data_IF_489081910330
#
_entry.id   IF_489081910330
#
_cell.length_a   1.000
_cell.length_b   1.000
_cell.length_c   1.000
_cell.angle_alpha   90.00
_cell.angle_beta   90.00
_cell.angle_gamma   90.00
#
_symmetry.space_group_name_H-M   'P 1'
#
loop_
_entity.id
_entity.type
_entity.pdbx_description
1 polymer ?
#
# COMPACT_ATOMS: atom_id res chain seq x y z
N UNK A 1 4.88 13.93 -1.38
CA UNK A 1 3.51 13.82 -1.39
C UNK A 1 3.57 12.11 -1.93
N UNK A 2 2.99 11.10 -1.18
CA UNK A 2 3.31 9.75 -1.33
C UNK A 2 1.74 9.64 -1.42
N UNK A 3 1.05 9.52 -2.61
CA UNK A 3 -0.10 9.19 -3.28
C UNK A 3 -0.66 7.22 -2.63
N UNK A 4 -1.31 6.98 -1.84
CA UNK A 4 -1.54 6.00 -1.65
C UNK A 4 -2.79 4.48 -2.75
N UNK A 5 -2.69 3.50 -2.89
CA UNK A 5 -3.99 2.97 -3.47
C UNK A 5 -4.79 2.27 -2.91
N UNK A 6 -6.37 2.38 -3.16
CA UNK A 6 -7.11 1.55 -2.61
C UNK A 6 -7.00 0.13 -2.85
N UNK A 7 -6.86 -0.95 -2.08
CA UNK A 7 -6.60 -2.57 -2.10
C UNK A 7 -8.14 -3.20 -3.27
N UNK A 8 -9.30 -2.28 -2.74
CA UNK A 8 -10.50 -3.12 -3.83
C UNK A 8 -10.56 -2.48 -5.15
N UNK A 9 -10.97 -0.86 -4.85
CA UNK A 9 -11.09 -0.02 -6.07
C UNK A 9 -9.45 0.26 -7.13
N UNK A 10 -8.92 -0.01 -6.39
CA UNK A 10 -7.63 0.39 -7.26
C UNK A 10 -7.45 2.34 -7.92
N UNK A 11 -8.26 2.90 -6.98
CA UNK A 11 -8.41 3.96 -7.47
C UNK A 11 -7.55 4.97 -6.11
N UNK A 12 -6.57 6.42 -6.36
CA UNK A 12 -5.97 7.29 -5.66
C UNK A 12 -6.56 7.12 -4.21
N UNK A 13 -5.78 6.82 -3.03
CA UNK A 13 -6.34 7.63 -1.89
C UNK A 13 -6.04 9.15 -1.93
N UNK A 14 -6.35 10.23 -1.35
CA UNK A 14 -6.39 10.99 -0.92
C UNK A 14 -5.62 11.29 0.71
N UNK A 15 -4.86 12.33 1.12
CA UNK A 15 -4.07 12.57 2.08
C UNK A 15 -5.02 12.64 3.09
N UNK A 16 -4.91 12.06 4.42
CA UNK A 16 -5.69 12.00 5.62
C UNK A 16 -5.92 13.66 5.84
N UNK A 17 -4.66 14.62 5.34
CA UNK A 17 -4.78 16.08 6.05
C UNK A 17 -5.69 16.76 4.47
N UNK A 18 -6.59 17.36 4.25
CA UNK A 18 -7.55 17.75 3.42
C UNK A 18 -7.86 19.51 3.63
N UNK A 19 -7.36 20.22 2.64
CA UNK A 19 -8.16 21.60 2.94
C UNK A 19 -9.54 21.81 2.72
N UNK A 20 -10.36 22.47 3.60
CA UNK A 20 -11.92 21.94 3.82
C UNK A 20 -12.22 23.86 3.75
N UNK A 21 -12.73 24.67 3.05
CA UNK A 21 -13.60 25.57 3.22
C UNK A 21 -14.35 25.15 4.65
N UNK A 22 -14.06 26.27 5.85
CA UNK A 22 -15.17 26.09 6.63
C UNK A 22 -15.47 27.42 7.11
N UNK A 23 -16.44 28.23 6.75
CA UNK A 23 -16.94 29.78 7.17
C UNK A 23 -16.28 30.67 6.08
N UNK A 24 -15.50 30.61 5.16
CA UNK A 24 -14.77 31.02 3.99
C UNK A 24 -13.54 31.11 4.58
N UNK A 25 -13.36 30.45 5.72
CA UNK A 25 -11.06 29.84 5.48
C UNK A 25 -10.90 28.98 5.35
N UNK A 26 -10.10 28.87 4.63
CA UNK A 26 -9.10 27.66 4.53
C UNK A 26 -8.89 26.71 5.58
N UNK A 27 -8.96 25.71 6.22
CA UNK A 27 -9.13 24.93 7.65
C UNK A 27 -8.33 23.61 6.97
N UNK A 28 -7.38 23.18 7.37
CA UNK A 28 -6.85 21.65 7.39
C UNK A 28 -8.03 20.98 8.69
N UNK A 29 -8.60 20.05 7.56
CA UNK A 29 -8.80 19.14 8.30
C UNK A 29 -8.16 17.82 8.14
N UNK A 30 -8.25 17.17 9.53
CA UNK A 30 -7.79 15.57 9.40
C UNK A 30 -8.52 15.08 9.44
N UNK A 31 -8.87 13.75 8.80
CA UNK A 31 -9.46 12.96 8.88
C UNK A 31 -9.24 11.99 10.02
N UNK A 32 -9.86 11.12 10.94
CA UNK A 32 -8.76 10.54 12.24
C UNK A 32 -8.25 9.24 11.45
N UNK A 33 -6.73 10.06 11.21
CA UNK A 33 -5.83 9.28 10.91
C UNK A 33 -6.31 7.89 9.24
N UNK A 34 -7.07 8.06 8.64
CA UNK A 34 -7.25 7.20 7.97
C UNK A 34 -7.12 7.92 6.25
N UNK A 35 -6.20 7.34 5.54
CA UNK A 35 -6.49 7.87 3.98
C UNK A 35 -8.16 8.01 3.55
N UNK A 36 -8.40 9.48 2.81
CA UNK A 36 -9.56 9.63 2.52
C UNK A 36 -9.94 9.04 0.88
N UNK A 37 -10.85 8.44 0.77
CA UNK A 37 -11.25 7.85 -0.46
C UNK A 37 -12.49 8.74 -1.32
N UNK A 38 -12.40 9.09 -2.66
CA UNK A 38 -13.49 10.09 -3.86
C UNK A 38 -14.00 9.09 -3.87
N UNK A 39 -14.05 7.75 -4.40
CA UNK A 39 -14.99 6.44 -5.40
C UNK A 39 -15.51 6.45 -4.41
N UNK A 40 -17.16 6.59 -4.57
CA UNK A 40 -18.00 6.26 -3.80
C UNK A 40 -18.37 4.68 -4.18
N UNK A 41 -17.88 4.20 -4.92
CA UNK A 41 -18.76 2.79 -5.34
C UNK A 41 -17.58 1.56 -5.33
N UNK A 42 -16.76 1.95 -4.00
CA UNK A 42 -15.44 1.08 -3.71
C UNK A 42 -16.45 0.29 -2.37
N UNK A 43 -16.50 -0.86 -2.24
CA UNK A 43 -17.18 -1.95 -1.51
C UNK A 43 -16.76 -1.39 0.07
N UNK A 44 -15.45 -0.95 0.44
CA UNK A 44 -15.51 -0.48 1.46
C UNK A 44 -16.00 0.79 2.29
N UNK A 45 -16.37 1.71 1.04
CA UNK A 45 -17.45 2.97 0.95
C UNK A 45 -18.73 2.45 1.58
N UNK A 46 -18.64 1.49 0.68
CA UNK A 46 -20.27 0.72 0.92
C UNK A 46 -20.87 0.52 2.77
N UNK A 47 -20.19 -0.38 2.58
CA UNK A 47 -19.77 -1.22 3.97
C UNK A 47 -19.13 -0.30 5.35
N UNK A 48 -18.80 1.23 4.83
CA UNK A 48 -17.96 1.77 5.81
C UNK A 48 -16.93 1.56 7.14
N UNK A 49 -16.32 0.61 6.01
CA UNK A 49 -14.86 0.12 6.88
C UNK A 49 -13.78 1.36 6.37
N UNK A 50 -12.72 1.01 7.37
CA UNK A 50 -11.42 1.97 7.26
C UNK A 50 -11.28 1.52 6.16
N UNK A 51 -10.14 2.55 4.90
CA UNK A 51 -9.78 2.30 4.17
C UNK A 51 -8.42 0.94 4.31
N UNK A 52 -8.22 0.47 3.56
CA UNK A 52 -6.98 -0.68 3.55
C UNK A 52 -5.83 -0.21 2.22
N UNK A 53 -5.20 0.32 2.30
CA UNK A 53 -3.89 0.90 1.08
C UNK A 53 -3.11 -0.17 1.03
N UNK A 54 -3.18 -0.46 -0.73
CA UNK A 54 -2.47 -1.49 -1.04
C UNK A 54 -0.87 -1.17 -0.76
N UNK A 55 -0.13 -0.38 -0.56
CA UNK A 55 0.58 -0.42 -0.45
C UNK A 55 1.73 -0.96 0.84
N UNK A 56 0.63 -0.73 1.62
CA UNK A 56 0.94 -1.46 2.96
C UNK A 56 0.92 -2.71 2.51
N UNK A 57 -0.22 -3.50 2.02
CA UNK A 57 -0.61 -4.94 1.67
C UNK A 57 0.99 -5.17 1.01
N UNK A 58 1.83 -4.46 -0.14
CA UNK A 58 2.43 -4.95 -0.86
C UNK A 58 4.15 -4.99 0.19
N UNK A 59 3.89 -3.76 1.23
CA UNK A 59 5.21 -4.35 2.20
C UNK A 59 5.11 -4.62 3.26
N UNK A 60 4.07 -5.63 3.75
CA UNK A 60 3.43 -6.74 4.46
C UNK A 60 4.05 -8.33 4.05
N UNK A 61 3.66 -8.21 2.20
CA UNK A 61 3.83 -9.36 1.28
C UNK A 61 5.89 -9.28 1.05
N UNK A 62 6.34 -7.70 0.87
CA UNK A 62 7.66 -8.09 0.80
C UNK A 62 8.25 -8.59 2.30
N UNK A 63 7.79 -8.10 3.23
CA UNK A 63 8.60 -8.07 4.62
C UNK A 63 8.16 -9.72 4.84
N UNK A 64 7.09 -10.41 4.65
CA UNK A 64 6.65 -11.94 4.77
C UNK A 64 7.82 -12.73 3.71
N UNK A 65 8.02 -12.22 2.53
CA UNK A 65 8.87 -13.05 1.64
C UNK A 65 10.60 -12.95 2.20
N UNK A 66 10.49 -11.90 2.52
CA UNK A 66 12.15 -11.60 3.46
C UNK A 66 12.09 -12.72 4.56
N UNK A 67 11.13 -12.74 5.20
CA UNK A 67 11.33 -13.78 6.30
C UNK A 67 11.50 -15.33 6.27
N UNK A 68 10.27 -15.16 5.59
CA UNK A 68 10.15 -17.11 4.94
C UNK A 68 11.59 -17.50 4.28
N UNK A 69 12.36 -16.48 3.29
CA UNK A 69 13.81 -16.69 3.34
C UNK A 69 14.59 -16.84 4.22
N UNK A 70 14.26 -15.96 5.04
CA UNK A 70 15.09 -16.13 6.13
C UNK A 70 15.45 -17.20 6.90
N UNK A 71 13.93 -17.93 7.37
CA UNK A 71 13.57 -19.09 8.23
C UNK A 71 13.95 -20.54 7.51
N UNK A 72 13.62 -20.05 6.20
CA UNK A 72 14.13 -21.94 5.03
C UNK A 72 14.75 -21.35 4.18
N UNK A 73 15.66 -20.38 4.05
CA UNK A 73 16.98 -20.59 3.76
C UNK A 73 18.37 -20.65 4.40
N UNK A 74 18.10 -20.58 5.59
CA UNK A 74 19.23 -20.26 6.64
C UNK A 74 20.13 -19.29 6.42
N UNK A 75 20.78 -19.11 5.23
CA UNK A 75 22.08 -18.24 4.67
C UNK A 75 21.26 -16.68 4.09
N UNK A 76 21.83 -15.70 4.93
CA UNK A 76 21.69 -14.23 4.18
C UNK A 76 22.79 -14.28 3.01
N UNK A 77 21.60 -14.45 1.61
CA UNK A 77 21.89 -13.80 -0.36
C UNK A 77 23.26 -13.14 0.19
N UNK A 78 23.93 -12.74 0.14
CA UNK A 78 25.45 -11.78 0.22
C UNK A 78 25.00 -11.54 -1.28
N UNK A 79 24.36 -10.08 -0.76
CA UNK A 79 23.89 -9.16 -1.54
C UNK A 79 25.34 -8.68 -2.43
N UNK A 80 26.31 -9.44 -3.01
CA UNK A 80 27.24 -9.04 -3.81
C UNK A 80 26.29 -8.20 -5.12
N UNK A 81 26.79 -7.03 -5.44
CA UNK A 81 26.52 -6.47 -6.56
C UNK A 81 25.96 -7.32 -8.10
N UNK A 82 24.79 -7.94 -7.80
CA UNK A 82 24.10 -8.02 -9.02
C UNK A 82 23.35 -7.85 -9.49
N UNK A 83 23.61 -7.31 -10.45
CA UNK A 83 22.95 -6.82 -11.91
C UNK A 83 20.89 -7.30 -11.26
N UNK A 84 20.08 -6.63 -11.13
CA UNK A 84 18.94 -6.15 -10.85
C UNK A 84 17.74 -6.60 -11.49
N UNK A 85 18.18 -7.79 -12.59
CA UNK A 85 17.97 -9.74 -13.23
C UNK A 85 17.36 -10.15 -12.70
N UNK A 86 18.28 -10.53 -11.38
CA UNK A 86 17.96 -11.54 -11.10
C UNK A 86 16.65 -11.40 -9.68
N UNK A 87 16.03 -10.10 -9.77
CA UNK A 87 15.05 -9.74 -8.59
C UNK A 87 13.68 -10.17 -9.43
N UNK A 88 14.30 -9.72 -10.46
CA UNK A 88 12.88 -10.39 -11.69
C UNK A 88 12.30 -11.74 -11.45
N UNK A 89 13.15 -12.08 -10.93
CA UNK A 89 12.78 -13.90 -11.03
C UNK A 89 12.21 -14.54 -9.93
N UNK A 90 11.68 -13.88 -9.11
CA UNK A 90 10.87 -14.30 -8.01
C UNK A 90 9.37 -13.63 -8.65
N UNK A 91 8.86 -13.49 -9.41
CA UNK A 91 7.49 -12.83 -9.84
C UNK A 91 7.25 -13.85 -11.20
N UNK A 92 7.55 -15.23 -11.13
CA UNK A 92 7.21 -15.85 -12.19
C UNK A 92 6.08 -17.17 -11.48
N UNK A 93 4.96 -16.80 -12.29
CA UNK A 93 3.77 -17.55 -11.24
C UNK A 93 4.41 -19.16 -11.53
N UNK A 94 3.73 -19.36 -10.70
CA UNK A 94 3.98 -21.44 -10.20
C UNK A 94 3.27 -21.89 -11.36
N UNK A 95 4.18 -22.68 -11.82
CA UNK A 95 2.95 -23.52 -13.64
C UNK A 95 1.85 -24.62 -12.78
N UNK A 96 0.52 -24.54 -12.72
CA UNK A 96 -0.01 -25.97 -12.90
C UNK A 96 0.30 -26.87 -13.48
#
# INVERSE_FOLDING_TARGET
MTSQTCVYCFSKLDHPIHKRMVKGKETNVTSNGSFIRRNPKCVLVTKRQPVKSRDTLSALAVGLSGLYIFYFTKHFPVLKSASVNQILNLTSPLPS
#
